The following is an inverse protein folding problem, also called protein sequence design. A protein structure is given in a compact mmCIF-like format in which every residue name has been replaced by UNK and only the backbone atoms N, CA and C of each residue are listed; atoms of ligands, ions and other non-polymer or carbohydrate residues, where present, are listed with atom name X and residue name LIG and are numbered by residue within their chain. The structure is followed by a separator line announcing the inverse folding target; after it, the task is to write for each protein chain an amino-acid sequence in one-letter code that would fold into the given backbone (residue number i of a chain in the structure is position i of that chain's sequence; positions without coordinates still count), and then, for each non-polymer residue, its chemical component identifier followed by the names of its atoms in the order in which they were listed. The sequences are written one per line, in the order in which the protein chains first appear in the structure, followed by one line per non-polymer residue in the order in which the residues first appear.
data_IF_405540367401
#
_entry.id   IF_405540367401
#
_cell.length_a   1.000
_cell.length_b   1.000
_cell.length_c   1.000
_cell.angle_alpha   90.00
_cell.angle_beta   90.00
_cell.angle_gamma   90.00
#
_symmetry.space_group_name_H-M   'P 1'
#
loop_
_entity.id
_entity.type
_entity.pdbx_description
1 polymer ?
#
# COMPACT_ATOMS: atom_id res chain seq x y z
N UNK A 1 -1.62 77.37 -43.11
CA UNK A 1 -1.67 75.63 -43.48
C UNK A 1 -1.07 74.79 -42.46
N UNK A 2 -2.33 74.04 -42.27
CA UNK A 2 -2.25 72.84 -40.91
C UNK A 2 -2.58 71.83 -41.84
N UNK A 3 -1.55 70.80 -42.39
CA UNK A 3 -1.37 69.56 -42.49
C UNK A 3 -1.91 68.57 -41.67
N UNK A 4 -3.03 68.25 -42.16
CA UNK A 4 -3.99 66.98 -41.04
C UNK A 4 -2.92 65.51 -41.62
N UNK A 5 -2.44 64.70 -40.33
CA UNK A 5 -1.50 63.39 -40.73
C UNK A 5 -2.74 62.54 -40.11
N UNK A 6 -3.13 62.11 -40.98
CA UNK A 6 -4.24 60.81 -40.91
C UNK A 6 -3.43 59.41 -40.58
N UNK A 7 -3.42 59.07 -39.04
CA UNK A 7 -3.20 57.89 -38.76
C UNK A 7 -3.97 56.33 -39.21
N UNK A 8 -3.56 55.59 -40.37
CA UNK A 8 -4.04 54.49 -40.45
C UNK A 8 -4.09 53.43 -39.07
N UNK A 9 -5.47 53.33 -38.14
CA UNK A 9 -4.90 52.15 -37.27
C UNK A 9 -5.63 50.86 -38.17
N UNK A 10 -4.46 49.78 -38.26
CA UNK A 10 -4.63 48.74 -38.70
C UNK A 10 -5.46 47.84 -37.26
N UNK A 11 -6.53 47.18 -37.10
CA UNK A 11 -7.10 46.45 -36.39
C UNK A 11 -6.59 45.07 -36.46
N UNK A 12 -5.91 45.02 -35.40
CA UNK A 12 -4.90 43.33 -35.03
C UNK A 12 -5.71 42.40 -34.71
N UNK A 13 -5.97 41.36 -35.95
CA UNK A 13 -6.79 40.12 -35.34
C UNK A 13 -6.13 39.28 -34.60
N UNK A 14 -6.27 39.17 -33.40
CA UNK A 14 -6.19 38.31 -32.24
C UNK A 14 -7.31 37.22 -32.73
N UNK A 15 -6.39 36.16 -33.27
CA UNK A 15 -6.95 34.87 -32.97
C UNK A 15 -6.74 34.31 -31.69
N UNK A 16 -8.56 34.05 -30.95
CA UNK A 16 -7.41 32.93 -29.96
C UNK A 16 -7.38 31.82 -30.09
N UNK A 17 -5.84 31.42 -29.95
CA UNK A 17 -5.51 30.08 -29.89
C UNK A 17 -6.42 29.11 -28.65
N UNK A 18 -7.24 28.26 -29.37
CA UNK A 18 -7.60 27.41 -28.41
C UNK A 18 -6.88 26.25 -28.11
N UNK A 19 -6.10 26.29 -27.13
CA UNK A 19 -5.53 24.91 -26.73
C UNK A 19 -6.19 23.95 -26.25
N UNK A 20 -6.91 23.23 -27.47
CA UNK A 20 -7.71 21.76 -26.96
C UNK A 20 -6.45 20.97 -26.16
N UNK A 21 -6.85 21.05 -25.21
CA UNK A 21 -6.03 19.82 -24.07
C UNK A 21 -6.80 18.50 -24.62
N UNK A 22 -6.31 18.02 -25.44
CA UNK A 22 -6.51 16.70 -25.78
C UNK A 22 -5.74 15.78 -24.65
N UNK A 23 -7.20 15.78 -23.59
CA UNK A 23 -6.65 14.92 -22.91
C UNK A 23 -6.32 13.54 -23.30
N UNK A 24 -5.35 13.35 -23.44
CA UNK A 24 -4.81 11.63 -24.07
C UNK A 24 -5.48 10.75 -23.10
N UNK A 25 -6.69 10.54 -23.34
CA UNK A 25 -7.15 9.19 -22.71
C UNK A 25 -5.81 8.01 -22.68
N UNK A 26 -5.31 7.72 -21.82
CA UNK A 26 -4.07 6.69 -21.67
C UNK A 26 -5.15 5.72 -22.31
N UNK A 27 -4.87 5.20 -23.16
CA UNK A 27 -5.64 3.51 -23.88
C UNK A 27 -5.02 2.30 -23.25
N UNK A 28 -5.49 1.48 -23.43
CA UNK A 28 -4.66 0.17 -23.11
C UNK A 28 -2.90 -0.17 -23.60
N UNK A 29 -2.07 -0.70 -22.95
CA UNK A 29 -0.71 -0.53 -23.57
C UNK A 29 -0.43 -1.88 -24.01
N UNK A 30 0.07 -2.25 -25.27
CA UNK A 30 0.17 -4.33 -24.93
C UNK A 30 1.93 -4.13 -25.83
N UNK A 31 2.63 -5.02 -25.00
CA UNK A 31 3.98 -5.53 -25.23
C UNK A 31 3.99 -6.94 -25.52
N UNK A 32 5.06 -6.49 -26.95
CA UNK A 32 4.98 -8.19 -26.95
C UNK A 32 6.76 -8.80 -26.86
N UNK A 33 6.59 -10.02 -27.09
CA UNK A 33 7.97 -11.28 -26.67
C UNK A 33 8.93 -10.10 -27.14
N UNK A 34 8.93 -9.76 -28.41
CA UNK A 34 9.77 -8.74 -29.45
C UNK A 34 10.58 -7.64 -29.16
N UNK A 35 9.32 -6.86 -27.84
CA UNK A 35 9.46 -6.30 -27.26
C UNK A 35 8.71 -4.30 -27.84
N UNK A 36 7.80 -4.95 -28.92
CA UNK A 36 7.40 -3.88 -29.82
C UNK A 36 6.33 -3.29 -28.75
N UNK A 37 6.06 -2.41 -28.65
CA UNK A 37 4.92 -1.59 -27.65
C UNK A 37 4.00 -0.89 -28.40
N UNK A 38 2.54 -1.63 -28.55
CA UNK A 38 1.36 -0.39 -28.92
C UNK A 38 0.36 -0.47 -28.11
N UNK A 39 -0.01 1.37 -28.42
CA UNK A 39 -1.10 1.77 -27.55
C UNK A 39 -2.10 1.81 -28.74
N UNK A 40 -3.44 1.96 -27.46
CA UNK A 40 -4.75 1.63 -28.29
C UNK A 40 -5.84 1.11 -27.09
N UNK A 41 -6.75 0.22 -27.86
CA UNK A 41 -7.78 -0.30 -26.94
C UNK A 41 -7.98 -2.02 -27.65
N UNK A 42 -8.00 -2.46 -26.28
CA UNK A 42 -8.25 -4.40 -26.56
C UNK A 42 -9.70 -3.80 -26.44
N UNK A 43 -10.03 -4.58 -27.92
CA UNK A 43 -11.65 -5.13 -28.38
C UNK A 43 -11.82 -6.40 -28.03
N UNK A 44 -10.99 -7.55 -27.42
CA UNK A 44 -11.16 -8.73 -26.70
C UNK A 44 -10.05 -9.52 -27.71
N UNK A 45 -9.82 -10.44 -26.50
CA UNK A 45 -9.21 -11.83 -26.51
C UNK A 45 -9.56 -12.85 -26.38
N UNK A 46 -9.72 -13.42 -27.48
CA UNK A 46 -10.69 -14.74 -27.77
C UNK A 46 -9.96 -15.66 -28.35
N UNK A 47 -9.81 -16.84 -27.96
CA UNK A 47 -9.48 -18.24 -29.07
C UNK A 47 -7.75 -17.93 -29.18
N UNK A 48 -6.64 -17.15 -28.08
CA UNK A 48 -5.97 -17.00 -28.49
C UNK A 48 -5.08 -15.85 -29.46
N UNK A 49 -6.22 -14.70 -29.69
CA UNK A 49 -6.33 -13.76 -30.60
C UNK A 49 -6.48 -12.71 -29.90
N UNK A 50 -5.70 -11.56 -30.05
CA UNK A 50 -5.78 -10.06 -29.29
C UNK A 50 -6.42 -9.60 -30.57
N UNK A 51 -7.82 -8.96 -30.15
CA UNK A 51 -7.79 -7.67 -31.34
C UNK A 51 -7.71 -6.92 -30.52
N UNK A 52 -6.62 -5.82 -31.01
CA UNK A 52 -6.15 -4.74 -30.56
C UNK A 52 -6.63 -3.71 -31.37
N UNK A 53 -7.24 -2.35 -31.21
CA UNK A 53 -7.32 -0.87 -32.01
C UNK A 53 -6.25 0.06 -32.02
N UNK A 54 -5.50 0.09 -32.67
CA UNK A 54 -4.65 1.21 -32.57
C UNK A 54 -4.90 2.40 -33.16
N UNK A 55 -4.76 3.74 -32.64
CA UNK A 55 -4.92 4.87 -33.49
C UNK A 55 -3.89 5.11 -34.96
N UNK A 56 -2.52 4.14 -34.66
CA UNK A 56 -1.84 4.35 -35.74
C UNK A 56 -2.29 3.24 -37.25
N UNK A 57 -3.28 2.26 -36.95
CA UNK A 57 -4.13 1.63 -37.98
C UNK A 57 -5.60 1.61 -38.17
N UNK A 58 -5.89 2.04 -39.32
CA UNK A 58 -7.35 1.94 -39.67
C UNK A 58 -7.93 0.56 -39.50
N UNK A 59 -7.64 -0.66 -39.38
CA UNK A 59 -7.83 -1.63 -38.99
C UNK A 59 -7.71 -2.36 -37.66
N UNK A 60 -8.14 -2.95 -36.53
CA UNK A 60 -8.00 -3.77 -35.57
C UNK A 60 -6.71 -4.61 -36.13
N UNK A 61 -5.71 -4.44 -35.35
CA UNK A 61 -4.78 -5.37 -35.10
C UNK A 61 -5.30 -6.62 -34.74
N UNK A 62 -4.77 -7.98 -35.33
CA UNK A 62 -5.08 -9.81 -34.43
C UNK A 62 -3.43 -9.65 -34.43
N UNK A 63 -3.14 -9.92 -32.97
CA UNK A 63 -2.40 -10.18 -32.18
C UNK A 63 -2.45 -11.48 -31.98
N UNK A 64 -1.16 -12.72 -32.16
CA UNK A 64 -1.61 -13.95 -31.13
C UNK A 64 -1.47 -13.56 -29.82
N UNK A 65 -1.73 -14.29 -29.09
CA UNK A 65 -2.01 -14.21 -27.19
C UNK A 65 -0.72 -14.98 -27.02
N UNK A 66 -0.05 -15.90 -28.05
CA UNK A 66 1.42 -16.15 -27.47
C UNK A 66 2.80 -15.11 -27.48
N UNK A 67 2.75 -14.45 -27.91
CA UNK A 67 3.35 -13.02 -28.56
C UNK A 67 3.41 -12.17 -27.46
N UNK A 68 1.54 -12.51 -26.85
CA UNK A 68 1.84 -11.21 -25.46
C UNK A 68 3.05 -10.85 -24.46
N UNK A 69 3.67 -10.32 -24.22
CA UNK A 69 4.58 -10.19 -22.98
C UNK A 69 3.70 -9.43 -21.94
N UNK A 70 2.68 -7.95 -22.06
CA UNK A 70 2.42 -7.76 -21.26
C UNK A 70 1.48 -6.87 -21.96
N UNK A 71 0.41 -6.54 -21.42
CA UNK A 71 -0.99 -5.83 -21.62
C UNK A 71 -1.15 -5.22 -20.22
N UNK A 72 -1.68 -3.87 -20.31
CA UNK A 72 -1.54 -2.97 -19.23
C UNK A 72 -3.17 -2.57 -19.17
N UNK A 73 -4.31 -2.27 -18.59
CA UNK A 73 -4.92 -1.29 -18.69
C UNK A 73 -5.23 0.29 -18.54
N UNK A 74 -5.52 1.02 -18.69
CA UNK A 74 -5.70 2.29 -18.02
C UNK A 74 -6.26 2.35 -16.50
N UNK A 75 -5.84 3.07 -15.77
CA UNK A 75 -6.16 2.74 -14.29
C UNK A 75 -7.58 4.54 -14.03
N UNK A 76 -8.77 3.96 -15.03
CA UNK A 76 -10.03 5.26 -15.22
C UNK A 76 -9.91 5.47 -13.68
N UNK A 77 -10.06 4.66 -12.39
CA UNK A 77 -10.57 4.93 -11.43
C UNK A 77 -10.37 4.08 -9.71
N UNK A 78 -9.14 4.45 -9.46
CA UNK A 78 -8.63 3.66 -8.39
C UNK A 78 -9.64 3.70 -7.31
N UNK A 79 -11.31 3.91 -7.33
CA UNK A 79 -11.97 3.22 -6.60
C UNK A 79 -12.69 2.13 -6.52
N UNK A 80 -11.86 1.12 -6.81
CA UNK A 80 -12.55 -0.11 -6.67
C UNK A 80 -12.96 -0.85 -5.33
N UNK A 81 -13.72 -1.18 -5.47
CA UNK A 81 -14.33 -1.72 -3.79
C UNK A 81 -13.07 -1.80 -2.82
N UNK A 82 -13.07 -1.15 -1.90
CA UNK A 82 -11.87 -1.55 -0.79
C UNK A 82 -12.37 -2.73 0.32
N UNK A 83 -11.53 -3.61 -0.16
CA UNK A 83 -11.45 -5.03 0.66
C UNK A 83 -10.48 -4.76 2.03
N UNK A 84 -11.41 -5.05 3.28
CA UNK A 84 -10.61 -5.39 4.40
C UNK A 84 -9.57 -6.84 4.82
N UNK A 85 -9.53 -7.59 4.20
CA UNK A 85 -8.58 -8.82 3.95
C UNK A 85 -8.09 -8.91 2.79
N UNK A 86 -6.98 -9.87 2.69
CA UNK A 86 -5.91 -10.39 1.53
C UNK A 86 -5.98 -11.70 2.14
N UNK A 87 -6.37 -12.90 1.43
CA UNK A 87 -6.53 -14.48 1.23
C UNK A 87 -5.00 -14.43 0.43
N UNK A 88 -4.35 -15.30 1.02
CA UNK A 88 -3.21 -15.70 0.21
C UNK A 88 -3.71 -17.61 0.25
N UNK A 89 -3.39 -17.95 -1.28
CA UNK A 89 -3.61 -19.24 -1.62
C UNK A 89 -2.35 -19.79 -1.50
N UNK A 90 -2.38 -21.39 -1.28
CA UNK A 90 -1.08 -22.14 -1.75
C UNK A 90 -0.07 -21.89 -2.74
N UNK A 91 -0.54 -21.50 -3.73
CA UNK A 91 0.21 -20.93 -4.81
C UNK A 91 0.82 -19.84 -4.72
N UNK A 92 0.51 -18.48 -3.70
CA UNK A 92 1.23 -17.75 -3.59
C UNK A 92 0.21 -16.42 -4.32
N UNK A 93 -1.01 -16.67 -4.82
CA UNK A 93 -1.93 -15.47 -5.19
C UNK A 93 -2.58 -15.20 -4.14
N UNK A 94 -2.39 -14.03 -4.05
CA UNK A 94 -3.24 -12.84 -3.35
C UNK A 94 -4.64 -12.57 -3.76
N UNK A 95 -5.74 -12.43 -3.40
CA UNK A 95 -6.85 -11.91 -2.88
C UNK A 95 -7.40 -11.02 -2.29
N UNK A 96 -7.38 -9.78 -2.49
CA UNK A 96 -8.05 -8.97 -1.64
C UNK A 96 -9.81 -9.23 -1.74
N UNK A 97 -10.27 -9.31 -0.26
CA UNK A 97 -11.66 -9.81 -0.11
C UNK A 97 -12.14 -9.06 1.12
N UNK A 98 -13.25 -9.66 1.23
CA UNK A 98 -13.95 -9.89 2.83
C UNK A 98 -14.39 -10.96 3.16
N UNK A 99 -13.72 -11.66 3.81
CA UNK A 99 -14.17 -12.79 4.87
C UNK A 99 -15.46 -13.23 5.16
N UNK A 100 -16.50 -13.69 4.87
CA UNK A 100 -17.75 -13.65 5.23
C UNK A 100 -17.48 -14.94 6.11
N UNK A 101 -17.48 -16.01 6.16
CA UNK A 101 -16.97 -17.12 6.68
C UNK A 101 -15.79 -18.27 6.73
N UNK A 102 -15.54 -18.92 7.86
CA UNK A 102 -15.21 -19.74 7.58
C UNK A 102 -15.56 -21.13 8.34
N UNK A 103 -15.13 -21.97 7.74
CA UNK A 103 -15.74 -23.56 8.81
C UNK A 103 -14.73 -24.38 8.47
N UNK A 104 -14.80 -25.81 8.79
CA UNK A 104 -13.94 -27.20 9.01
C UNK A 104 -13.45 -27.10 7.69
N UNK A 105 -14.28 -26.79 6.21
CA UNK A 105 -13.70 -27.27 5.13
C UNK A 105 -13.40 -26.31 4.00
N UNK A 106 -14.07 -24.77 4.52
CA UNK A 106 -14.32 -23.76 3.58
C UNK A 106 -14.05 -22.42 4.35
N UNK A 107 -13.39 -21.41 3.48
CA UNK A 107 -13.57 -20.40 3.44
C UNK A 107 -14.56 -19.11 2.49
N UNK A 108 -15.54 -18.76 2.90
CA UNK A 108 -16.58 -18.34 2.69
C UNK A 108 -16.23 -16.63 1.72
N UNK A 109 -16.25 -15.71 0.93
CA UNK A 109 -15.67 -14.64 0.93
C UNK A 109 -16.20 -13.96 -0.17
N UNK A 110 -16.71 -12.63 -0.40
CA UNK A 110 -16.99 -11.74 -1.34
C UNK A 110 -15.82 -10.97 -2.40
N UNK A 111 -15.63 -10.59 -3.08
CA UNK A 111 -15.57 -9.76 -3.94
C UNK A 111 -15.38 -8.77 -4.81
N UNK A 112 -15.03 -7.62 -4.86
CA UNK A 112 -15.61 -6.58 -6.02
C UNK A 112 -15.03 -6.70 -7.50
N UNK A 113 -14.16 -7.50 -7.87
CA UNK A 113 -13.99 -8.07 -8.94
C UNK A 113 -14.74 -9.44 -9.69
N UNK A 114 -14.45 -10.00 -8.52
CA UNK A 114 -15.09 -11.79 -8.76
C UNK A 114 -16.23 -12.06 -8.22
N UNK A 115 -17.16 -11.32 -7.52
CA UNK A 115 -18.27 -11.39 -6.50
C UNK A 115 -17.87 -12.84 -5.29
N UNK A 116 -18.64 -13.41 -5.51
CA UNK A 116 -18.77 -14.39 -3.96
C UNK A 116 -18.11 -15.42 -4.28
N UNK A 117 -16.74 -15.91 -3.54
CA UNK A 117 -16.24 -17.23 -3.94
C UNK A 117 -16.24 -18.18 -2.36
N UNK A 118 -15.89 -19.20 -2.84
CA UNK A 118 -15.89 -20.46 -1.81
C UNK A 118 -14.84 -21.19 -1.96
N UNK A 119 -13.63 -21.05 -1.47
CA UNK A 119 -12.20 -21.45 -1.12
C UNK A 119 -12.26 -22.81 -0.43
N UNK A 120 -11.71 -23.71 -0.69
CA UNK A 120 -11.16 -24.93 -0.31
C UNK A 120 -10.30 -24.25 1.13
N UNK A 121 -10.57 -24.81 2.46
CA UNK A 121 -9.61 -24.14 3.52
C UNK A 121 -7.84 -25.09 3.11
N UNK A 122 -7.97 -26.43 2.67
CA UNK A 122 -6.78 -26.72 2.43
C UNK A 122 -5.78 -26.13 1.70
N UNK A 123 -6.76 -25.08 1.09
CA UNK A 123 -6.15 -24.08 -0.59
C UNK A 123 -5.14 -23.20 -0.27
N UNK A 124 -5.84 -22.85 1.48
CA UNK A 124 -5.30 -21.54 2.04
C UNK A 124 -4.35 -21.42 2.50
N UNK A 125 -3.46 -20.64 2.61
CA UNK A 125 -2.07 -20.07 3.73
C UNK A 125 -2.40 -19.41 4.60
N UNK A 126 -3.10 -18.29 4.29
CA UNK A 126 -3.54 -17.11 5.41
C UNK A 126 -4.57 -16.38 4.71
N UNK A 127 -5.30 -15.97 5.75
CA UNK A 127 -5.72 -14.51 5.66
C UNK A 127 -5.04 -13.70 6.87
N UNK A 128 -4.96 -12.51 6.27
CA UNK A 128 -4.27 -11.13 6.76
C UNK A 128 -6.05 -10.14 6.80
N UNK A 129 -6.13 -9.65 8.11
CA UNK A 129 -7.38 -8.72 8.48
C UNK A 129 -6.67 -7.40 8.49
N UNK A 130 -7.80 -6.23 8.04
CA UNK A 130 -7.37 -5.14 8.39
C UNK A 130 -6.31 -4.73 7.47
N UNK A 131 -6.08 -4.60 6.44
CA UNK A 131 -5.42 -4.73 4.83
C UNK A 131 -6.32 -4.02 4.02
N UNK A 132 -6.66 -3.14 3.85
CA UNK A 132 -7.25 -1.78 2.99
C UNK A 132 -6.26 -1.71 2.09
N UNK A 133 -6.74 -1.48 0.53
CA UNK A 133 -6.00 -0.81 -0.51
C UNK A 133 -5.84 0.59 0.57
N UNK A 134 -4.49 0.94 0.41
CA UNK A 134 -3.96 2.29 1.24
C UNK A 134 -4.51 3.54 0.09
N UNK A 135 -5.30 4.45 0.12
CA UNK A 135 -5.56 5.39 -0.48
C UNK A 135 -4.18 6.19 -0.10
N UNK A 136 -3.43 6.50 -1.87
CA UNK A 136 -1.94 7.85 -1.75
C UNK A 136 -2.91 9.15 -1.36
N UNK A 137 -2.77 9.79 -0.32
CA UNK A 137 -2.71 10.74 0.24
C UNK A 137 -1.94 12.10 -0.25
N UNK A 138 -0.67 11.49 -0.42
CA UNK A 138 0.74 12.19 -0.59
C UNK A 138 1.78 11.96 -1.66
N UNK A 139 2.35 11.60 -2.27
CA UNK A 139 3.68 10.99 -2.72
C UNK A 139 4.58 12.66 -2.79
N UNK A 140 5.78 12.34 -2.40
CA UNK A 140 7.10 13.35 -2.24
C UNK A 140 7.47 12.81 -3.43
N UNK A 141 7.10 13.48 -4.71
CA UNK A 141 8.24 13.35 -5.77
C UNK A 141 8.27 14.71 -6.64
N UNK A 142 7.16 15.36 -6.15
CA UNK A 142 7.11 17.25 -7.10
C UNK A 142 8.33 17.84 -6.46
N UNK A 143 8.83 18.93 -6.90
CA UNK A 143 9.57 20.02 -6.27
C UNK A 143 9.13 20.77 -4.98
N UNK A 144 9.88 21.04 -3.99
CA UNK A 144 9.88 21.72 -2.91
C UNK A 144 8.69 23.30 -3.10
N UNK A 145 8.48 23.87 -4.00
CA UNK A 145 7.96 25.02 -4.43
C UNK A 145 6.17 24.86 -4.31
N UNK A 146 5.58 23.15 -4.63
CA UNK A 146 4.34 23.00 -4.64
C UNK A 146 3.83 22.46 -3.07
N UNK A 147 5.04 22.59 -2.34
CA UNK A 147 4.34 21.97 -1.39
C UNK A 147 3.49 23.26 -0.63
N UNK A 148 2.79 23.08 0.28
CA UNK A 148 1.65 24.31 1.44
C UNK A 148 2.16 25.31 1.69
N UNK A 149 3.72 24.56 2.48
CA UNK A 149 4.41 25.95 3.19
C UNK A 149 6.09 25.11 3.12
N UNK A 150 6.83 25.82 2.78
CA UNK A 150 8.37 25.84 2.81
C UNK A 150 9.12 27.07 3.35
N UNK A 151 9.57 26.80 4.77
CA UNK A 151 10.55 27.79 5.07
C UNK A 151 11.96 27.14 5.26
N UNK A 152 12.95 28.24 4.69
CA UNK A 152 14.39 28.22 5.14
C UNK A 152 14.65 27.46 3.26
N UNK A 153 15.58 26.86 3.00
CA UNK A 153 16.18 26.91 2.17
C UNK A 153 15.96 24.97 1.36
N UNK A 154 15.27 24.50 0.70
CA UNK A 154 14.65 23.17 0.12
C UNK A 154 15.25 22.83 -1.51
N UNK A 155 15.73 21.90 -1.92
CA UNK A 155 16.17 21.22 -3.04
C UNK A 155 15.85 20.31 -3.50
N UNK A 156 15.33 19.40 -4.87
CA UNK A 156 15.15 18.04 -4.97
C UNK A 156 16.13 17.99 -5.58
N UNK A 157 16.89 16.82 -5.48
CA UNK A 157 18.06 16.21 -6.36
C UNK A 157 17.12 15.52 -7.01
N UNK A 158 18.25 14.78 -8.22
CA UNK A 158 17.59 14.00 -9.66
C UNK A 158 17.63 12.94 -9.23
N UNK A 159 17.80 12.05 -7.63
CA UNK A 159 16.85 11.03 -7.01
C UNK A 159 15.75 11.04 -6.75
N UNK A 160 14.98 12.43 -6.62
CA UNK A 160 13.71 12.68 -6.08
C UNK A 160 13.96 13.13 -4.86
N UNK A 161 14.93 13.05 -4.56
CA UNK A 161 15.62 13.24 -2.49
C UNK A 161 15.41 14.92 -2.12
N UNK A 162 14.67 15.09 -1.19
CA UNK A 162 14.25 16.66 -0.89
C UNK A 162 15.94 16.88 0.15
N UNK A 163 16.63 17.86 0.14
CA UNK A 163 17.82 17.98 0.90
C UNK A 163 17.48 19.83 1.07
N UNK A 164 17.92 20.08 2.54
CA UNK A 164 17.40 21.15 2.56
C UNK A 164 17.91 21.82 4.20
N UNK A 165 17.63 23.00 4.71
CA UNK A 165 17.46 23.52 5.87
C UNK A 165 16.12 24.10 6.34
N UNK A 166 15.61 24.07 7.21
CA UNK A 166 14.36 24.47 8.07
C UNK A 166 13.62 23.50 7.69
N UNK A 167 12.19 24.28 7.27
CA UNK A 167 11.01 23.01 7.01
C UNK A 167 9.96 23.40 5.95
N UNK A 168 9.57 21.84 5.16
CA UNK A 168 8.37 21.73 4.34
C UNK A 168 7.31 21.33 5.08
N UNK A 169 6.48 21.70 5.13
CA UNK A 169 4.71 21.47 5.26
C UNK A 169 3.84 20.82 4.13
N UNK A 170 3.25 20.21 4.15
CA UNK A 170 1.93 19.86 3.94
C UNK A 170 1.08 19.68 4.23
N UNK A 171 -0.40 20.45 3.78
CA UNK A 171 -1.63 20.43 4.19
C UNK A 171 -2.21 19.05 3.37
N UNK A 172 -2.95 18.29 4.49
CA UNK A 172 -3.58 17.10 3.92
C UNK A 172 -4.89 16.87 4.65
N UNK A 173 -5.95 16.04 4.05
CA UNK A 173 -7.31 15.60 4.63
C UNK A 173 -6.49 14.30 4.92
N UNK A 174 -6.36 14.58 6.51
CA UNK A 174 -5.87 13.32 6.88
C UNK A 174 -7.16 12.31 7.99
N UNK A 175 -7.36 11.14 7.47
CA UNK A 175 -8.35 10.18 7.78
C UNK A 175 -7.68 10.15 9.59
N UNK A 176 -8.35 9.42 10.14
CA UNK A 176 -7.73 9.25 11.88
C UNK A 176 -6.52 8.02 11.99
N UNK A 177 -7.23 6.79 10.59
CA UNK A 177 -5.64 5.98 10.47
C UNK A 177 -4.48 6.39 9.18
N UNK A 178 -3.66 6.93 9.44
CA UNK A 178 -2.85 7.11 8.55
C UNK A 178 -1.18 6.55 8.76
N UNK A 179 -0.87 6.00 7.70
CA UNK A 179 0.56 5.95 7.35
C UNK A 179 1.52 6.51 6.85
N UNK A 180 2.77 6.76 7.57
CA UNK A 180 3.37 8.13 6.83
C UNK A 180 5.04 6.91 6.58
N UNK A 181 5.40 6.67 5.78
CA UNK A 181 6.70 6.12 5.14
C UNK A 181 7.47 7.02 4.55
N UNK A 182 8.93 7.42 4.80
CA UNK A 182 9.87 8.34 3.85
C UNK A 182 11.16 7.40 4.45
N UNK A 183 12.08 7.93 4.01
CA UNK A 183 13.59 7.33 4.12
C UNK A 183 14.59 8.65 4.62
N UNK A 184 14.89 8.49 5.69
CA UNK A 184 15.86 9.59 6.21
C UNK A 184 17.00 8.99 5.79
N UNK A 185 18.33 9.76 5.68
CA UNK A 185 19.49 9.41 5.41
C UNK A 185 20.26 11.00 6.07
N UNK A 186 20.96 10.68 6.60
CA UNK A 186 22.61 11.59 7.20
C UNK A 186 23.93 11.55 6.88
N UNK A 187 24.28 12.52 7.04
CA UNK A 187 26.46 12.51 7.02
C UNK A 187 26.94 12.54 7.70
N UNK A 188 26.25 13.11 9.13
CA UNK A 188 26.77 13.29 10.35
C UNK A 188 26.18 13.17 11.53
N UNK A 189 26.25 13.43 12.45
CA UNK A 189 24.94 13.71 13.52
C UNK A 189 23.58 14.23 13.61
N UNK A 190 22.27 13.28 13.27
CA UNK A 190 21.23 13.99 12.47
C UNK A 190 20.56 14.84 13.54
N UNK A 191 20.11 15.63 12.98
CA UNK A 191 19.09 17.08 13.77
C UNK A 191 17.90 16.75 13.24
N UNK A 192 16.54 16.12 13.09
CA UNK A 192 15.34 16.05 12.19
C UNK A 192 14.45 15.58 13.13
N UNK A 193 13.43 16.17 12.66
CA UNK A 193 12.57 16.19 12.96
C UNK A 193 10.95 16.19 12.03
N UNK A 194 10.01 15.31 12.68
CA UNK A 194 8.97 14.83 11.83
C UNK A 194 7.69 14.96 12.78
N UNK A 195 6.66 16.20 12.74
CA UNK A 195 5.63 16.23 12.91
C UNK A 195 4.48 16.10 12.28
N UNK A 196 3.79 15.70 12.41
CA UNK A 196 2.21 15.01 12.26
C UNK A 196 0.74 14.87 12.85
N UNK A 197 -0.23 15.17 11.91
CA UNK A 197 -1.03 16.17 12.90
C UNK A 197 -1.02 17.50 13.11
N UNK A 198 -0.30 17.61 12.88
CA UNK A 198 -0.16 19.51 13.31
C UNK A 198 -1.20 20.50 13.50
N UNK A 199 -1.75 21.25 13.86
CA UNK A 199 -2.58 22.02 13.50
C UNK A 199 -2.64 23.43 12.74
N UNK A 200 -1.34 23.94 12.42
CA UNK A 200 -0.29 24.87 11.57
C UNK A 200 0.91 24.56 10.66
N UNK A 201 1.60 25.32 9.86
CA UNK A 201 2.30 24.79 8.72
C UNK A 201 3.52 25.17 10.16
N UNK A 202 3.47 26.15 11.21
CA UNK A 202 4.68 26.37 11.44
C UNK A 202 5.63 25.06 12.47
N UNK A 203 6.98 25.01 12.37
CA UNK A 203 7.82 24.30 13.29
C UNK A 203 7.89 24.46 14.81
N UNK A 204 7.66 26.20 14.69
CA UNK A 204 7.91 26.66 16.21
C UNK A 204 7.19 25.85 17.24
N UNK A 205 7.46 25.93 18.14
CA UNK A 205 6.88 24.50 19.22
C UNK A 205 5.63 24.80 20.12
N UNK A 206 5.16 25.15 19.80
CA UNK A 206 3.70 24.89 21.13
C UNK A 206 2.05 24.88 20.14
N UNK A 207 2.22 23.67 19.07
CA UNK A 207 0.96 23.66 18.50
C UNK A 207 0.35 22.35 18.59
N UNK A 208 -0.66 21.96 18.93
CA UNK A 208 -0.78 20.39 18.93
C UNK A 208 -0.79 19.88 18.13
N UNK A 209 -0.26 18.26 18.14
CA UNK A 209 0.74 17.66 17.34
C UNK A 209 1.53 16.82 17.64
N UNK A 210 1.79 15.78 17.06
CA UNK A 210 2.61 14.60 17.50
C UNK A 210 4.13 15.00 16.73
N UNK A 211 5.26 14.75 17.37
CA UNK A 211 6.24 15.39 16.73
C UNK A 211 7.50 13.75 17.20
N UNK A 212 8.23 13.12 15.83
CA UNK A 212 8.92 11.99 16.03
C UNK A 212 10.08 12.76 15.94
N UNK A 213 11.76 12.74 16.90
CA UNK A 213 12.45 13.63 16.61
C UNK A 213 13.72 12.61 16.59
N UNK A 214 14.33 12.70 15.53
CA UNK A 214 15.86 11.47 15.15
C UNK A 214 17.08 12.94 15.41
N UNK A 215 18.19 12.31 16.60
CA UNK A 215 18.96 13.23 16.96
C UNK A 215 19.89 12.45 17.27
N UNK A 216 20.98 12.88 18.50
CA UNK A 216 22.40 11.53 18.21
C UNK A 216 22.26 11.14 19.66
N UNK A 217 21.21 11.48 20.79
CA UNK A 217 20.40 10.33 21.35
C UNK A 217 19.82 8.87 21.01
N UNK A 218 19.15 9.28 19.57
CA UNK A 218 18.31 8.35 19.04
C UNK A 218 17.10 8.55 18.80
N UNK A 219 15.85 7.96 18.09
CA UNK A 219 14.41 8.73 18.34
C UNK A 219 13.69 9.00 19.37
N UNK A 220 13.02 9.80 19.36
CA UNK A 220 12.18 10.16 20.45
C UNK A 220 10.95 10.63 20.05
N UNK A 221 9.32 10.26 20.52
CA UNK A 221 8.50 10.24 19.92
C UNK A 221 7.61 11.27 21.14
N UNK A 222 7.23 12.20 20.53
CA UNK A 222 6.16 13.71 21.62
C UNK A 222 5.39 13.66 21.17
N UNK A 223 4.61 14.07 22.05
CA UNK A 223 2.92 14.79 22.06
C UNK A 223 2.89 16.03 22.58
N UNK A 224 2.33 17.25 21.71
CA UNK A 224 2.35 18.21 22.38
C UNK A 224 0.50 18.60 22.42
N UNK A 225 -0.03 18.42 23.60
CA UNK A 225 -1.49 18.67 23.99
C UNK A 225 -1.32 20.47 24.51
N UNK A 226 -2.05 21.40 24.02
CA UNK A 226 -2.00 22.52 24.65
C UNK A 226 -1.21 23.21 24.59
N UNK A 227 0.07 23.22 24.34
CA UNK A 227 1.41 24.14 24.37
C UNK A 227 2.13 23.02 25.67
N UNK A 228 1.85 22.11 25.81
CA UNK A 228 3.04 20.74 27.15
C UNK A 228 3.03 19.89 25.84
N UNK A 229 4.80 19.85 26.46
CA UNK A 229 5.36 18.70 25.64
C UNK A 229 5.23 17.04 26.57
N UNK A 230 5.03 16.31 26.14
CA UNK A 230 4.97 14.70 26.74
C UNK A 230 5.60 13.99 25.56
N UNK A 231 7.02 13.48 26.37
CA UNK A 231 7.35 12.60 25.69
C UNK A 231 6.32 11.14 26.07
N UNK A 232 6.41 10.82 24.46
CA UNK A 232 5.81 9.32 24.82
C UNK A 232 6.55 8.05 24.73
N UNK A 233 7.69 8.32 24.50
CA UNK A 233 9.34 7.33 24.68
C UNK A 233 10.46 7.88 23.86
N UNK A 234 11.33 7.33 24.09
CA UNK A 234 13.03 7.39 24.05
C UNK A 234 13.20 6.05 23.10
N UNK A 235 13.43 5.85 22.07
CA UNK A 235 13.87 4.81 21.25
C UNK A 235 15.47 5.19 21.17
N UNK A 236 16.18 4.32 21.86
CA UNK A 236 18.06 3.87 21.66
C UNK A 236 18.27 3.25 20.55
N UNK A 237 18.73 3.96 19.74
CA UNK A 237 19.29 3.54 18.32
C UNK A 237 21.07 3.10 18.70
N UNK A 238 21.09 2.21 18.38
CA UNK A 238 22.85 1.87 18.83
C UNK A 238 23.84 2.73 18.55
N UNK A 239 24.83 2.62 19.00
CA UNK A 239 25.87 3.68 18.71
C UNK A 239 26.42 3.93 17.56
N UNK A 240 26.04 2.30 17.03
CA UNK A 240 26.98 1.83 15.64
C UNK A 240 25.66 2.35 14.73
N UNK A 241 24.21 2.68 14.64
CA UNK A 241 23.45 3.03 13.90
C UNK A 241 23.59 4.44 14.00
N UNK A 242 24.17 5.18 14.83
CA UNK A 242 24.26 6.86 15.13
C UNK A 242 25.53 7.30 14.48
N UNK A 243 27.05 6.21 15.08
CA UNK A 243 27.81 6.72 14.75
C UNK A 243 29.26 5.84 13.60
N UNK A 244 29.26 7.00 12.61
CA UNK A 244 30.57 5.83 12.43
C UNK A 244 31.55 7.27 12.01
N UNK A 245 32.01 7.81 11.98
CA UNK A 245 32.89 8.82 10.97
C UNK A 245 34.12 8.14 9.60
N UNK A 246 33.40 7.08 9.19
CA UNK A 246 33.58 6.49 7.57
C UNK A 246 32.60 7.24 6.86
N UNK A 247 32.61 7.66 5.51
CA UNK A 247 32.12 8.36 4.57
C UNK A 247 30.65 7.93 3.95
N UNK A 248 29.96 6.85 4.80
CA UNK A 248 28.92 6.03 4.32
C UNK A 248 28.10 6.84 4.51
N UNK A 249 27.04 7.41 3.39
CA UNK A 249 25.58 7.81 4.29
C UNK A 249 24.69 6.71 4.64
N UNK A 250 24.52 7.33 5.61
CA UNK A 250 23.25 7.03 6.86
C UNK A 250 22.15 6.41 6.51
N UNK A 251 20.81 5.63 6.19
CA UNK A 251 19.89 5.94 5.95
C UNK A 251 19.15 4.88 6.71
N UNK A 252 18.01 4.86 6.56
CA UNK A 252 16.96 4.03 7.45
C UNK A 252 15.40 4.72 6.78
N UNK A 253 14.84 3.66 7.00
CA UNK A 253 13.61 3.59 6.19
C UNK A 253 12.70 3.42 7.61
N UNK A 254 12.00 4.44 7.44
CA UNK A 254 10.52 5.02 8.63
C UNK A 254 9.17 4.75 7.97
N UNK A 255 8.66 3.65 9.07
CA UNK A 255 7.40 3.48 8.51
C UNK A 255 6.31 3.75 9.98
N UNK A 256 5.93 4.55 10.23
CA UNK A 256 4.79 5.32 11.32
C UNK A 256 3.26 5.37 10.70
N UNK A 257 2.55 4.52 11.76
CA UNK A 257 1.45 4.16 11.38
C UNK A 257 0.45 4.48 12.69
N UNK A 258 -0.46 5.78 12.38
CA UNK A 258 -1.34 6.28 13.72
C UNK A 258 -2.79 6.42 13.37
N UNK A 259 -3.55 5.57 14.28
CA UNK A 259 -4.61 5.38 14.58
C UNK A 259 -5.14 6.51 15.74
N UNK A 260 -5.43 7.90 15.39
CA UNK A 260 -5.50 8.91 16.02
C UNK A 260 -6.87 8.61 16.99
N UNK A 261 -7.85 7.83 16.39
CA UNK A 261 -9.26 7.64 17.09
C UNK A 261 -9.08 6.51 18.33
N UNK A 262 -8.17 5.75 18.35
CA UNK A 262 -7.44 4.75 19.40
C UNK A 262 -6.36 5.53 19.96
N UNK A 263 -5.74 6.80 19.80
CA UNK A 263 -4.43 7.46 20.56
C UNK A 263 -2.85 6.65 20.08
N UNK A 264 -3.47 5.26 19.17
CA UNK A 264 -2.31 4.22 18.93
C UNK A 264 -0.78 4.75 17.97
N UNK A 265 0.38 4.61 18.32
CA UNK A 265 1.38 5.35 17.54
C UNK A 265 2.38 4.14 17.46
N UNK A 266 2.70 3.55 16.33
CA UNK A 266 3.33 1.91 15.65
C UNK A 266 4.55 2.43 15.39
N UNK A 267 5.70 2.30 14.81
CA UNK A 267 6.66 2.26 14.37
C UNK A 267 7.74 1.53 14.02
N UNK A 268 7.61 1.20 13.19
CA UNK A 268 9.14 0.32 12.47
C UNK A 268 10.27 1.03 11.30
N UNK A 269 11.38 0.54 11.51
CA UNK A 269 12.53 0.98 11.00
C UNK A 269 13.43 -0.08 10.09
N UNK A 270 13.29 0.37 9.11
CA UNK A 270 13.87 -0.93 7.79
C UNK A 270 13.30 -2.35 8.10
N UNK A 271 11.60 -2.23 8.15
CA UNK A 271 11.10 -3.18 8.30
C UNK A 271 10.42 -3.97 9.42
N UNK A 272 11.68 -3.66 10.44
CA UNK A 272 11.66 -4.10 11.85
C UNK A 272 10.29 -3.31 12.76
N UNK A 273 10.09 -3.87 13.39
CA UNK A 273 8.92 -3.22 14.33
C UNK A 273 9.51 -2.82 15.63
N UNK A 274 8.76 -2.07 16.64
CA UNK A 274 10.36 -1.08 17.52
C UNK A 274 8.99 -0.93 18.23
N UNK A 275 7.80 -0.82 17.88
CA UNK A 275 7.25 -0.96 19.00
C UNK A 275 5.68 0.24 18.80
N UNK A 276 4.90 0.43 19.94
CA UNK A 276 3.50 0.45 19.92
C UNK A 276 3.59 1.50 20.95
N UNK A 277 3.00 3.07 20.95
CA UNK A 277 2.32 3.36 21.83
C UNK A 277 1.36 4.18 22.05
N UNK A 278 0.69 4.27 23.23
CA UNK A 278 -0.37 4.94 23.38
C UNK A 278 -0.83 6.36 23.89
N UNK A 279 -1.38 7.46 23.73
CA UNK A 279 -1.37 8.78 24.02
C UNK A 279 -2.58 8.45 24.80
N UNK A 280 -2.94 8.34 26.08
CA UNK A 280 -3.35 8.69 26.97
C UNK A 280 -5.03 10.12 27.18
N UNK A 281 -3.59 11.16 26.28
CA UNK A 281 -4.74 12.64 25.85
C UNK A 281 -5.70 12.54 25.66
N UNK A 282 -6.43 13.10 26.58
CA UNK A 282 -8.08 13.11 25.97
C UNK A 282 -8.65 13.91 25.03
N UNK A 283 -7.72 14.49 24.30
CA UNK A 283 -7.59 15.62 23.18
C UNK A 283 -6.98 14.98 22.22
N UNK A 284 -7.26 14.07 21.08
CA UNK A 284 -6.61 13.94 19.73
C UNK A 284 -6.44 15.22 19.04
N UNK A 285 -5.23 15.55 18.71
CA UNK A 285 -5.34 16.68 17.96
C UNK A 285 -6.22 16.22 16.23
N UNK A 286 -6.32 17.64 15.88
CA UNK A 286 -7.46 17.99 14.60
C UNK A 286 -6.63 18.05 13.36
N UNK A 287 -5.20 18.50 13.40
CA UNK A 287 -4.00 18.89 12.98
C UNK A 287 -4.10 18.36 11.47
N UNK A 288 -4.37 18.69 10.02
CA UNK A 288 -4.21 18.74 9.32
C UNK A 288 -2.59 18.62 8.39
N UNK A 289 -1.53 19.01 8.90
CA UNK A 289 -0.68 19.39 8.34
C UNK A 289 0.50 18.09 8.88
N UNK A 290 1.28 18.02 7.93
CA UNK A 290 2.54 16.92 7.93
C UNK A 290 3.74 17.94 7.63
N UNK A 291 5.12 17.63 8.53
CA UNK A 291 5.67 18.82 8.74
C UNK A 291 7.37 18.19 8.70
N UNK A 292 8.05 18.29 7.48
CA UNK A 292 9.28 17.09 7.95
C UNK A 292 10.65 18.73 8.31
N UNK A 293 11.50 18.93 9.23
CA UNK A 293 11.81 19.85 9.90
C UNK A 293 13.49 19.55 9.98
N UNK A 294 14.11 19.86 9.08
CA UNK A 294 15.84 19.77 9.25
C UNK A 294 16.29 21.02 9.51
N UNK A 295 16.68 20.23 11.47
CA UNK A 295 17.14 21.22 12.24
C UNK A 295 18.77 21.60 12.25
N UNK A 296 19.56 20.82 11.32
CA UNK A 296 21.25 20.94 11.31
C UNK A 296 21.38 22.29 10.58
N UNK A 297 22.42 22.37 10.91
CA UNK A 297 23.07 24.01 10.19
C UNK A 297 23.54 23.92 8.78
N UNK A 298 23.86 22.67 8.41
CA UNK A 298 24.25 21.91 7.50
C UNK A 298 23.29 21.86 6.22
N UNK A 299 23.02 22.11 5.25
CA UNK A 299 21.77 22.00 4.31
C UNK A 299 21.67 19.90 3.91
N UNK A 300 22.75 19.66 3.72
CA UNK A 300 23.24 18.19 2.86
C UNK A 300 23.15 17.12 4.10
N UNK A 301 22.68 17.94 5.11
CA UNK A 301 22.88 16.52 6.57
C UNK A 301 22.02 15.81 6.79
N UNK A 302 20.68 15.71 6.56
CA UNK A 302 19.71 15.02 6.66
C UNK A 302 19.03 15.43 4.98
N UNK A 303 18.57 14.20 4.75
CA UNK A 303 17.78 14.27 3.16
C UNK A 303 17.06 13.33 3.11
N UNK A 304 16.04 13.99 3.04
CA UNK A 304 14.29 12.72 2.73
C UNK A 304 14.04 12.39 1.31
N UNK A 305 13.31 10.53 1.30
CA UNK A 305 13.17 10.71 0.05
C UNK A 305 12.08 9.40 0.17
N UNK A 306 11.54 9.23 -1.04
CA UNK A 306 10.47 8.03 -1.09
C UNK A 306 9.39 8.51 -0.13
N UNK A 307 9.47 9.74 0.00
CA UNK A 307 8.23 10.09 0.98
C UNK A 307 6.20 9.45 0.21
N UNK A 308 5.63 9.10 1.32
CA UNK A 308 4.38 8.19 0.82
C UNK A 308 3.56 8.60 2.32
N UNK A 309 2.31 8.97 2.19
CA UNK A 309 1.54 9.34 3.13
C UNK A 309 -0.19 8.32 2.73
N UNK A 310 -0.17 7.77 3.16
CA UNK A 310 -1.25 7.13 3.08
C UNK A 310 -2.58 6.79 3.93
N UNK A 311 -3.77 7.11 3.62
CA UNK A 311 -4.48 6.36 5.04
C UNK A 311 -4.38 4.61 4.87
N UNK A 312 -4.85 4.10 6.17
CA UNK A 312 -5.20 2.95 6.91
C UNK A 312 -6.49 2.96 7.27
N UNK A 313 -6.82 1.39 7.05
CA UNK A 313 -8.30 0.55 7.35
C UNK A 313 -7.78 -0.65 8.01
N UNK A 314 -7.85 -0.75 9.18
CA UNK A 314 -7.63 -1.57 10.13
C UNK A 314 -6.97 -1.50 11.06
N UNK A 315 -6.34 -2.57 12.11
CA UNK A 315 -5.31 -2.65 13.07
C UNK A 315 -4.04 -2.02 13.15
N UNK A 316 -3.32 -1.33 13.67
CA UNK A 316 -1.79 -0.44 13.62
C UNK A 316 -1.49 -1.58 13.30
N UNK A 317 -1.26 -2.43 14.00
CA UNK A 317 -0.06 -3.69 13.85
C UNK A 317 -0.34 -4.45 13.22
N UNK A 318 -0.77 -4.50 12.15
CA UNK A 318 -0.62 -6.22 11.32
C UNK A 318 0.78 -6.29 10.77
N UNK A 319 1.67 -7.03 11.47
CA UNK A 319 2.83 -7.62 11.19
C UNK A 319 2.60 -8.77 10.12
N UNK A 320 3.23 -8.68 8.95
CA UNK A 320 3.54 -9.55 8.05
C UNK A 320 4.15 -10.30 8.21
N UNK A 321 4.43 -11.80 8.54
CA UNK A 321 4.89 -12.58 9.24
C UNK A 321 4.52 -13.67 7.77
N UNK A 322 5.65 -13.32 6.86
CA UNK A 322 5.39 -14.55 5.96
C UNK A 322 6.53 -15.33 5.80
N UNK A 323 7.89 -14.95 6.81
CA UNK A 323 8.76 -15.99 6.68
C UNK A 323 8.70 -17.22 7.09
N UNK A 324 7.62 -16.67 8.19
CA UNK A 324 7.34 -18.54 9.24
C UNK A 324 6.50 -19.18 8.59
N UNK A 325 5.42 -19.20 7.61
CA UNK A 325 4.32 -19.46 7.33
C UNK A 325 4.34 -21.22 6.57
N UNK A 326 5.89 -20.89 6.09
CA UNK A 326 6.12 -22.40 5.51
C UNK A 326 6.47 -23.70 5.93
N UNK A 327 6.41 -23.42 7.72
CA UNK A 327 6.56 -24.45 8.53
C UNK A 327 5.91 -24.86 9.82
N UNK A 328 4.73 -23.92 9.55
CA UNK A 328 3.53 -24.63 10.37
C UNK A 328 2.48 -25.85 10.33
N UNK A 329 3.22 -26.01 11.37
CA UNK A 329 2.48 -27.96 11.36
C UNK A 329 1.34 -27.78 12.18
N UNK A 330 0.68 -26.49 12.87
CA UNK A 330 -0.33 -26.01 13.28
C UNK A 330 -1.32 -25.28 12.61
N UNK A 331 -2.60 -24.45 12.97
CA UNK A 331 -2.89 -23.23 12.62
C UNK A 331 -2.28 -22.15 13.67
N UNK A 332 -1.97 -20.68 12.85
CA UNK A 332 -1.39 -19.75 14.15
C UNK A 332 -2.23 -18.79 13.77
N UNK A 333 -2.84 -18.00 15.45
CA UNK A 333 -3.84 -16.93 15.20
C UNK A 333 -2.12 -15.65 15.80
N UNK A 334 -2.37 -14.93 14.96
CA UNK A 334 -1.35 -13.59 15.44
C UNK A 334 -2.49 -12.41 15.49
N UNK A 335 -2.23 -11.83 16.88
CA UNK A 335 -3.30 -10.78 17.55
C UNK A 335 -2.64 -9.41 16.76
N UNK A 336 -3.07 -8.18 17.03
CA UNK A 336 -2.73 -7.30 16.66
C UNK A 336 -1.25 -6.52 17.45
N UNK A 337 -0.92 -6.83 18.54
CA UNK A 337 -0.08 -7.07 19.04
C UNK A 337 1.34 -7.85 18.56
N UNK A 338 1.14 -8.81 18.17
CA UNK A 338 2.01 -9.26 16.70
C UNK A 338 2.16 -10.99 17.65
N UNK A 339 1.51 -11.23 18.74
CA UNK A 339 1.33 -12.40 19.47
C UNK A 339 0.93 -13.62 18.88
N UNK A 340 1.68 -14.77 18.94
CA UNK A 340 1.39 -16.04 18.08
C UNK A 340 0.55 -16.75 18.67
N UNK A 341 -0.59 -17.64 18.85
CA UNK A 341 -1.25 -18.84 18.90
C UNK A 341 -1.33 -19.57 18.25
N UNK A 342 -0.59 -20.88 18.63
CA UNK A 342 -0.82 -21.95 17.77
C UNK A 342 -1.69 -22.90 18.45
N UNK A 343 -2.66 -23.27 17.78
CA UNK A 343 -3.47 -24.47 17.92
C UNK A 343 -4.60 -24.92 16.79
N UNK A 344 -5.77 -24.68 16.62
CA UNK A 344 -7.01 -25.39 15.71
C UNK A 344 -7.50 -24.14 15.80
N UNK A 345 -7.75 -23.46 13.86
CA UNK A 345 -8.92 -22.50 14.04
C UNK A 345 -9.92 -23.55 13.78
N UNK A 346 -11.10 -23.08 14.71
CA UNK A 346 -12.42 -23.99 14.06
C UNK A 346 -12.84 -23.38 13.42
N UNK A 347 -13.84 -21.91 13.39
CA UNK A 347 -14.81 -21.39 12.96
C UNK A 347 -14.70 -19.88 13.03
N UNK A 348 -14.84 -19.29 11.66
CA UNK A 348 -15.29 -17.85 11.98
C UNK A 348 -16.85 -17.23 11.85
N UNK A 349 -17.08 -16.77 12.24
CA UNK A 349 -18.96 -16.46 12.57
C UNK A 349 -18.76 -15.24 12.64
N UNK A 350 -20.16 -14.58 12.34
CA UNK A 350 -20.82 -13.46 12.92
C UNK A 350 -21.67 -13.83 13.92
N UNK A 351 -21.94 -12.82 14.62
CA UNK A 351 -22.55 -13.00 15.79
C UNK A 351 -23.96 -11.94 15.72
N UNK A 352 -24.92 -11.89 16.46
CA UNK A 352 -26.26 -11.12 16.31
C UNK A 352 -25.93 -10.08 16.02
N UNK A 353 -24.98 -9.31 16.17
CA UNK A 353 -24.53 -7.76 16.28
C UNK A 353 -23.97 -7.75 15.07
N UNK A 354 -23.63 -8.79 14.39
CA UNK A 354 -23.01 -8.66 12.75
C UNK A 354 -21.51 -8.21 13.12
N UNK A 355 -20.69 -8.88 13.94
CA UNK A 355 -19.63 -8.90 14.71
C UNK A 355 -19.13 -9.79 14.35
N UNK A 356 -18.23 -10.34 13.92
CA UNK A 356 -17.35 -11.49 13.21
C UNK A 356 -16.47 -12.12 14.38
N UNK A 357 -16.28 -13.19 14.71
CA UNK A 357 -15.50 -13.82 15.87
C UNK A 357 -14.90 -15.09 15.41
N UNK A 358 -13.66 -15.06 15.77
CA UNK A 358 -12.84 -16.41 15.22
C UNK A 358 -12.83 -17.09 16.47
N UNK A 359 -13.15 -18.18 16.32
CA UNK A 359 -13.32 -19.56 17.16
C UNK A 359 -12.16 -20.29 17.11
N UNK A 360 -11.36 -20.44 18.07
CA UNK A 360 -9.79 -21.08 18.31
C UNK A 360 -9.68 -21.43 19.13
N UNK A 361 -9.16 -22.85 18.78
CA UNK A 361 -8.83 -23.77 20.15
C UNK A 361 -7.18 -24.04 20.13
N UNK A 362 -6.57 -23.94 21.25
CA UNK A 362 -5.30 -24.43 22.13
C UNK A 362 -5.27 -25.53 23.08
N UNK A 363 -4.31 -26.34 22.91
CA UNK A 363 -3.89 -27.20 24.13
C UNK A 363 -3.40 -25.84 25.59
N UNK A 364 -4.19 -26.40 26.41
CA UNK A 364 -3.80 -25.68 27.90
C UNK A 364 -2.47 -25.81 28.17
N UNK A 365 -1.55 -24.80 28.78
CA UNK A 365 -0.30 -24.95 28.45
C UNK A 365 0.33 -25.45 30.12
N UNK A 366 -0.71 -25.62 30.95
CA UNK A 366 -0.46 -26.07 31.87
C UNK A 366 -0.73 -27.35 32.30
N UNK A 367 -1.87 -28.09 31.24
CA UNK A 367 -2.48 -29.42 31.58
C UNK A 367 -3.04 -30.04 29.66
N UNK A 368 -2.09 -29.97 29.25
CA UNK A 368 -1.92 -30.75 27.60
C UNK A 368 -3.02 -31.61 27.21
N UNK A 369 -3.71 -31.91 28.15
CA UNK A 369 -5.30 -32.67 28.08
C UNK A 369 -6.27 -31.53 27.69
N UNK A 370 -6.20 -30.74 28.44
CA UNK A 370 -7.40 -29.40 28.31
C UNK A 370 -7.14 -29.18 26.98
N UNK A 371 -8.01 -28.99 26.32
CA UNK A 371 -8.81 -28.07 24.95
C UNK A 371 -8.82 -26.86 25.31
N UNK A 372 -8.57 -25.43 25.48
CA UNK A 372 -9.25 -24.30 25.71
C UNK A 372 -9.53 -23.66 24.37
N UNK A 373 -11.01 -23.66 24.51
CA UNK A 373 -11.59 -22.74 23.45
C UNK A 373 -11.47 -21.15 23.69
N UNK A 374 -10.97 -20.18 22.16
CA UNK A 374 -10.86 -19.19 22.38
C UNK A 374 -11.94 -18.21 21.35
N UNK A 375 -12.85 -17.83 22.18
CA UNK A 375 -13.44 -16.55 21.16
C UNK A 375 -12.83 -15.13 20.99
N UNK A 376 -12.16 -14.91 19.94
CA UNK A 376 -11.41 -13.86 19.86
C UNK A 376 -12.06 -12.73 18.71
N UNK A 377 -12.76 -12.03 18.98
CA UNK A 377 -13.25 -10.84 18.10
C UNK A 377 -12.25 -10.45 17.03
N UNK A 378 -13.34 -10.57 15.59
CA UNK A 378 -12.15 -10.47 14.55
C UNK A 378 -10.76 -9.26 14.53
N UNK A 379 -11.59 -8.02 14.83
CA UNK A 379 -10.43 -6.84 14.56
C UNK A 379 -9.40 -6.79 15.87
N UNK A 380 -9.43 -7.98 16.66
CA UNK A 380 -8.15 -8.36 17.12
C UNK A 380 -7.18 -9.18 17.09
N UNK A 381 -7.87 -9.95 15.10
CA UNK A 381 -6.90 -10.57 14.82
C UNK A 381 -6.33 -9.79 13.70
N UNK A 382 -4.88 -10.22 13.56
CA UNK A 382 -3.80 -9.48 12.53
C UNK A 382 -3.60 -10.49 11.09
N UNK A 383 -3.70 -11.70 11.49
CA UNK A 383 -3.56 -12.95 10.75
C UNK A 383 -4.05 -14.20 11.26
N UNK A 384 -4.48 -14.88 10.18
CA UNK A 384 -4.70 -16.47 10.70
C UNK A 384 -3.82 -17.40 9.52
N UNK A 385 -3.06 -18.08 10.35
CA UNK A 385 -2.44 -18.93 9.07
C UNK A 385 -2.41 -20.44 9.35
N UNK A 386 -2.81 -20.99 7.97
CA UNK A 386 -3.15 -22.48 8.08
C UNK A 386 -2.17 -23.01 8.17
N UNK A 387 -2.37 -24.32 9.00
CA UNK A 387 -1.73 -25.73 8.64
C UNK A 387 -1.20 -25.88 7.46
N UNK A 388 0.02 -26.67 6.96
CA UNK A 388 0.51 -26.78 5.93
C UNK A 388 -0.03 -28.84 5.96
N UNK A 389 -0.80 -29.01 4.76
CA UNK A 389 -0.25 -30.13 4.15
C UNK A 389 0.87 -30.71 4.47
N UNK A 390 1.35 -31.95 5.15
CA UNK A 390 2.47 -32.58 4.47
C UNK A 390 3.33 -32.83 2.95
N UNK A 391 2.18 -32.81 2.31
CA UNK A 391 2.52 -33.19 0.80
C UNK A 391 1.38 -32.41 -0.04
N UNK A 392 1.84 -30.82 -0.11
CA UNK A 392 1.09 -30.54 -1.47
C UNK A 392 1.68 -30.77 -2.56
N UNK A 393 -0.26 -30.88 -3.27
CA UNK A 393 0.08 -31.41 -4.57
C UNK A 393 0.61 -30.48 -5.49
N UNK A 394 1.89 -31.02 -6.26
CA UNK A 394 2.48 -30.19 -7.53
C UNK A 394 1.31 -28.78 -8.17
N UNK A 395 1.50 -27.57 -8.06
CA UNK A 395 1.25 -26.39 -8.29
C UNK A 395 1.24 -27.09 -9.87
N UNK A 396 -0.02 -26.66 -10.79
CA UNK A 396 -0.46 -26.52 -11.98
C UNK A 396 -0.03 -25.86 -12.81
N UNK A 397 0.63 -25.67 -13.84
CA UNK A 397 1.26 -24.68 -14.25
C UNK A 397 0.24 -23.74 -14.81
N UNK A 398 0.68 -22.02 -14.92
CA UNK A 398 -0.21 -21.26 -15.54
C UNK A 398 0.48 -20.81 -16.44
N UNK A 399 -0.36 -20.17 -17.54
CA UNK A 399 -0.03 -19.21 -18.31
C UNK A 399 0.27 -17.82 -18.27
N UNK A 400 -0.88 -16.92 -17.62
CA UNK A 400 -0.68 -16.15 -17.57
C UNK A 400 -0.58 -15.31 -16.01
N UNK A 401 -0.42 -14.08 -15.87
CA UNK A 401 -0.41 -13.48 -14.46
C UNK A 401 -1.46 -12.16 -14.68
N UNK A 402 -2.49 -12.26 -13.69
CA UNK A 402 -3.33 -11.59 -13.70
C UNK A 402 -3.22 -10.34 -12.59
N UNK A 403 -2.96 -9.37 -12.25
CA UNK A 403 -2.65 -8.19 -11.45
C UNK A 403 -4.28 -7.02 -11.60
N UNK A 404 -4.34 -7.34 -10.23
CA UNK A 404 -5.53 -6.05 -10.08
C UNK A 404 -5.47 -5.19 -9.34
N UNK A 405 -6.03 -3.71 -10.00
CA UNK A 405 -6.06 -2.92 -9.50
C UNK A 405 -5.95 -2.58 -7.75
N UNK A 406 -6.27 -3.17 -6.51
CA UNK A 406 -5.98 -3.33 -5.17
C UNK A 406 -5.22 -4.10 -4.80
N UNK A 407 -4.37 -4.51 -5.97
CA UNK A 407 -3.15 -5.45 -5.24
C UNK A 407 -3.25 -6.73 -5.28
N UNK A 408 -4.42 -7.06 -5.60
CA UNK A 408 -4.10 -8.43 -6.32
C UNK A 408 -3.64 -9.21 -6.91
N UNK A 409 -3.23 -10.37 -6.62
CA UNK A 409 -2.56 -11.41 -8.24
C UNK A 409 -2.78 -12.38 -8.29
N UNK A 410 -3.35 -12.95 -9.69
CA UNK A 410 -3.84 -14.18 -9.93
C UNK A 410 -2.87 -14.75 -11.19
N UNK A 411 -2.50 -16.15 -10.54
CA UNK A 411 -2.37 -17.28 -11.89
C UNK A 411 -3.14 -17.44 -12.33
N UNK A 412 -3.59 -17.63 -14.23
CA UNK A 412 -4.96 -17.85 -14.90
C UNK A 412 -4.64 -18.87 -15.78
N UNK A 413 -4.87 -19.41 -16.33
CA UNK A 413 -5.03 -20.03 -17.90
C UNK A 413 -6.23 -19.91 -18.75
N UNK A 414 -5.87 -20.02 -19.80
CA UNK A 414 -7.18 -19.23 -20.91
C UNK A 414 -7.64 -18.08 -20.52
N UNK A 415 -7.01 -17.35 -20.64
CA UNK A 415 -7.67 -15.74 -20.38
C UNK A 415 -8.56 -15.81 -21.69
N UNK A 416 -9.61 -15.24 -21.61
CA UNK A 416 -10.38 -14.51 -22.81
C UNK A 416 -11.49 -12.89 -22.54
N UNK A 417 -10.67 -11.82 -23.23
CA UNK A 417 -11.47 -10.77 -22.35
C UNK A 417 -12.02 -10.01 -23.40
N UNK A 418 -13.62 -9.73 -22.66
CA UNK A 418 -14.97 -9.01 -23.72
C UNK A 418 -14.13 -7.19 -22.99
N UNK A 419 -15.71 -6.67 -23.32
CA UNK A 419 -15.48 -5.52 -23.03
C UNK A 419 -15.68 -5.51 -21.49
N UNK A 420 -16.66 -5.94 -21.30
CA UNK A 420 -16.64 -5.60 -19.63
C UNK A 420 -16.13 -6.78 -18.33
N UNK A 421 -15.19 -7.66 -19.41
CA UNK A 421 -15.05 -8.88 -17.96
C UNK A 421 -14.05 -9.84 -18.63
N UNK A 422 -12.64 -10.45 -17.78
CA UNK A 422 -11.97 -11.71 -18.34
C UNK A 422 -12.40 -12.48 -17.58
N UNK A 423 -12.48 -13.62 -18.69
CA UNK A 423 -13.12 -15.38 -18.09
C UNK A 423 -11.74 -15.92 -18.03
N UNK A 424 -11.69 -16.63 -17.08
CA UNK A 424 -9.92 -17.64 -17.16
C UNK A 424 -10.10 -18.69 -16.41
N UNK A 425 -9.51 -20.08 -16.68
CA UNK A 425 -9.56 -20.55 -15.43
C UNK A 425 -8.09 -20.53 -14.08
N UNK A 426 -8.38 -20.24 -13.10
CA UNK A 426 -7.75 -20.50 -11.94
C UNK A 426 -7.06 -21.97 -11.56
N UNK A 427 -5.87 -21.93 -11.10
CA UNK A 427 -5.56 -23.41 -10.95
C UNK A 427 -6.20 -24.01 -8.97
N UNK A 428 -6.68 -23.08 -8.50
CA UNK A 428 -7.30 -23.35 -7.46
C UNK A 428 -8.67 -23.31 -7.25
N UNK A 429 -9.28 -21.87 -7.82
CA UNK A 429 -10.31 -21.43 -7.79
C UNK A 429 -11.42 -22.26 -9.05
N UNK A 430 -10.97 -22.48 -10.06
CA UNK A 430 -12.13 -23.31 -11.22
C UNK A 430 -11.96 -21.60 -11.91
N UNK A 431 -12.99 -22.26 -12.69
CA UNK A 431 -13.58 -20.76 -13.81
C UNK A 431 -13.66 -20.02 -13.04
N UNK A 432 -13.18 -18.69 -13.53
CA UNK A 432 -13.28 -17.35 -12.54
C UNK A 432 -13.42 -16.12 -13.89
N UNK A 433 -14.60 -15.23 -13.10
CA UNK A 433 -14.68 -14.35 -14.06
C UNK A 433 -14.66 -12.62 -13.22
N UNK A 434 -13.45 -12.23 -13.95
CA UNK A 434 -13.08 -11.11 -13.25
C UNK A 434 -13.19 -9.86 -13.90
N UNK A 435 -14.26 -8.81 -13.47
CA UNK A 435 -14.55 -7.15 -14.13
C UNK A 435 -12.98 -6.62 -14.45
N UNK A 436 -13.90 -5.87 -15.80
CA UNK A 436 -12.24 -5.55 -16.87
C UNK A 436 -11.76 -4.24 -15.79
N UNK A 437 -12.95 -3.87 -15.19
CA UNK A 437 -12.56 -2.21 -14.51
C UNK A 437 -11.68 -2.79 -13.30
N UNK A 438 -11.45 -3.70 -13.23
CA UNK A 438 -10.50 -4.35 -11.72
C UNK A 438 -9.09 -4.75 -12.40
N UNK A 439 -9.07 -4.92 -13.36
CA UNK A 439 -7.37 -5.30 -13.84
C UNK A 439 -7.15 -4.21 -14.31
N UNK A 440 -5.28 -4.32 -13.61
CA UNK A 440 -4.16 -3.53 -13.96
C UNK A 440 -3.90 -3.57 -15.37
N UNK A 441 -3.27 -5.16 -15.25
CA UNK A 441 -2.84 -5.97 -15.99
C UNK A 441 -2.60 -7.48 -16.19
N UNK A 442 -2.33 -7.89 -17.28
CA UNK A 442 -2.10 -9.17 -17.69
C UNK A 442 -1.05 -9.62 -17.83
N UNK A 443 0.17 -10.41 -17.47
CA UNK A 443 1.42 -11.06 -17.74
C UNK A 443 1.43 -11.92 -18.31
N UNK A 444 2.50 -12.52 -19.30
CA UNK A 444 2.79 -14.18 -19.51
C UNK A 444 3.81 -14.86 -18.00
N UNK A 445 2.83 -15.44 -17.86
CA UNK A 445 3.15 -16.67 -16.67
C UNK A 445 4.56 -17.34 -17.00
N UNK A 446 5.31 -17.70 -16.10
CA UNK A 446 6.43 -18.60 -16.39
C UNK A 446 5.48 -20.32 -16.41
N UNK A 447 5.91 -20.33 -17.69
CA UNK A 447 5.46 -21.91 -18.09
C UNK A 447 6.80 -23.13 -17.23
N UNK A 448 7.30 -22.52 -16.72
CA UNK A 448 8.45 -23.71 -16.31
C UNK A 448 7.94 -24.47 -14.69
N UNK A 449 7.44 -25.65 -14.43
CA UNK A 449 7.39 -25.76 -13.21
C UNK A 449 8.79 -25.24 -12.25
N UNK A 450 7.99 -24.78 -11.53
CA UNK A 450 9.38 -24.73 -9.82
C UNK A 450 9.96 -25.72 -9.59
N UNK A 451 11.21 -25.84 -10.51
CA UNK A 451 12.48 -26.76 -9.54
C UNK A 451 12.37 -27.03 -8.02
N UNK A 452 11.94 -28.08 -8.01
CA UNK A 452 11.56 -28.65 -6.13
C UNK A 452 13.12 -28.32 -5.78
#
# INVERSE_FOLDING_TARGET
MKQLITTLLTPLLIIPLCLILVNAAHGDTLETDHGDTISGTVESLEHGTIVFKSPMSPQALQIKASSLKHLTFPQTNKSGPKHSEVLTLINGDALPCHVTSIDENHLSLTTGYAGNLNVDRSKIRSVRFGIMSEEILFIGNESPETWTHMDGSWSMTGDQAYEGKGHLAQQLTLPDKVRYQYDLSWQSTPNFAFRFFAENNSAASKQNAYELIFNSKGMEIRRYPDNTQIALDIISLSPADIQQGQKQKKSINIDLRVDKSEGLISLYLDSTFIGTWEDETVSPTNGNYTIFHNRSDQKTNCVISNIAITSRIGSINSRFYDKDATLAKTDILTDNEGDNIPGKLVEMQSDDANKRIVIFERKNAQDSLEEVSLQVPEHRVSTLLFAKEENPAPSAGFSHMLHLNNGGKLQISQPEITADQLSAIHPILGPLNVSRTSIESLSKGNTEPAKQ
#
